data_IF_787253877145
#
_entry.id   IF_787253877145
#
_cell.length_a   1.000
_cell.length_b   1.000
_cell.length_c   1.000
_cell.angle_alpha   90.00
_cell.angle_beta   90.00
_cell.angle_gamma   90.00
#
_symmetry.space_group_name_H-M   'P 1'
#
loop_
_entity.id
_entity.type
_entity.pdbx_description
1 polymer ?
#
# COMPACT_ATOMS: atom_id res chain seq x y z
N UNK A 1 1.93 24.75 14.28
CA UNK A 1 2.17 25.89 13.81
C UNK A 1 0.66 27.14 14.57
N UNK A 2 -0.33 27.03 14.59
CA UNK A 2 -1.21 27.83 15.51
C UNK A 2 -1.22 28.26 17.02
N UNK A 3 -0.34 27.08 17.97
CA UNK A 3 0.34 27.63 19.25
C UNK A 3 1.34 28.51 19.44
N UNK A 4 2.06 29.06 18.72
CA UNK A 4 3.26 30.09 18.73
C UNK A 4 2.21 31.38 18.74
N UNK A 5 1.21 31.61 17.97
CA UNK A 5 0.64 32.87 18.02
C UNK A 5 -0.38 33.27 19.34
N UNK A 6 -0.52 31.98 20.30
CA UNK A 6 -1.20 32.52 21.67
C UNK A 6 -0.09 32.86 22.74
N UNK A 7 1.33 32.22 22.49
CA UNK A 7 2.15 33.19 23.38
C UNK A 7 2.67 34.51 23.28
N UNK A 8 2.46 34.91 22.41
CA UNK A 8 2.59 36.12 21.98
C UNK A 8 1.52 37.47 22.05
N UNK A 9 0.50 36.88 22.45
CA UNK A 9 -0.59 37.69 22.70
C UNK A 9 -0.71 37.85 24.10
N UNK A 10 -0.13 37.14 24.78
CA UNK A 10 -0.07 37.15 26.59
C UNK A 10 1.05 37.41 26.87
N UNK A 11 1.52 38.80 26.31
CA UNK A 11 2.82 39.32 26.62
C UNK A 11 2.62 41.20 26.71
N UNK A 12 1.24 41.55 25.60
CA UNK A 12 0.66 42.55 25.49
C UNK A 12 -0.32 42.96 26.03
N UNK A 13 -0.57 42.55 27.71
CA UNK A 13 -1.44 43.05 28.48
C UNK A 13 -1.27 43.74 29.64
N UNK A 14 -1.17 44.84 29.68
CA UNK A 14 -1.67 45.98 31.01
C UNK A 14 -0.68 46.18 31.79
N UNK A 15 -0.48 47.17 32.13
CA UNK A 15 -0.03 47.59 33.59
C UNK A 15 -1.21 47.12 34.82
N UNK A 16 -0.45 46.70 35.93
CA UNK A 16 -1.04 46.42 37.10
C UNK A 16 0.28 46.09 37.53
N UNK A 17 0.05 46.55 39.62
CA UNK A 17 1.21 46.50 39.79
C UNK A 17 1.41 44.89 40.69
N UNK A 18 2.97 44.38 39.98
CA UNK A 18 3.52 42.67 40.17
C UNK A 18 3.41 42.81 41.55
N UNK A 19 2.24 42.12 41.96
CA UNK A 19 2.58 41.15 42.61
C UNK A 19 3.64 39.87 42.37
N UNK A 20 4.99 39.79 43.05
CA UNK A 20 5.64 38.84 42.52
C UNK A 20 5.24 37.48 43.43
N UNK A 21 3.99 36.92 43.15
CA UNK A 21 3.73 35.59 43.30
C UNK A 21 5.31 34.46 42.49
N UNK A 22 5.88 34.12 43.69
CA UNK A 22 6.45 32.67 43.43
C UNK A 22 5.95 31.69 43.27
N UNK A 23 6.07 31.37 41.77
CA UNK A 23 5.19 29.95 41.60
C UNK A 23 5.95 28.89 42.14
N UNK A 24 5.45 28.06 42.76
CA UNK A 24 6.52 26.45 43.63
C UNK A 24 7.15 26.21 42.66
N UNK A 25 8.54 25.87 42.67
CA UNK A 25 9.14 24.98 41.62
C UNK A 25 8.39 23.48 41.46
N UNK A 26 7.55 22.83 42.57
CA UNK A 26 6.43 21.93 42.34
C UNK A 26 5.72 22.17 41.34
N UNK A 27 5.01 23.61 41.39
CA UNK A 27 3.46 23.37 40.59
C UNK A 27 4.42 23.26 39.16
N UNK A 28 6.06 24.39 38.70
CA UNK A 28 6.40 24.08 37.61
C UNK A 28 6.82 22.65 36.81
N UNK A 29 7.12 22.47 37.99
CA UNK A 29 7.26 20.66 37.41
C UNK A 29 6.37 19.71 37.07
N UNK A 30 4.94 20.03 37.92
CA UNK A 30 4.13 19.21 37.50
C UNK A 30 2.80 19.82 36.24
N UNK A 31 3.88 20.96 35.91
CA UNK A 31 3.03 21.52 34.33
C UNK A 31 4.10 20.89 33.35
N UNK A 32 5.01 20.56 34.07
CA UNK A 32 6.24 20.27 32.57
C UNK A 32 5.89 18.62 32.18
N UNK A 33 5.39 18.11 33.25
CA UNK A 33 5.32 16.66 33.44
C UNK A 33 3.84 16.49 32.69
N UNK A 34 2.80 17.27 32.71
CA UNK A 34 1.65 16.95 32.24
C UNK A 34 1.46 17.49 30.83
N UNK A 35 2.89 18.43 30.34
CA UNK A 35 3.07 18.81 28.88
C UNK A 35 3.75 17.85 28.20
N UNK A 36 4.56 16.99 29.09
CA UNK A 36 5.41 15.78 28.27
C UNK A 36 3.84 14.60 28.16
N UNK A 37 2.87 14.61 28.92
CA UNK A 37 2.18 13.42 28.80
C UNK A 37 1.16 13.82 27.99
N UNK A 38 0.92 15.50 27.77
CA UNK A 38 -0.09 15.98 26.26
C UNK A 38 0.35 15.93 25.37
N UNK A 39 2.37 15.92 25.21
CA UNK A 39 2.89 15.77 23.44
C UNK A 39 2.21 14.36 22.92
N UNK A 40 1.47 14.46 22.26
CA UNK A 40 0.66 13.84 21.17
C UNK A 40 1.82 12.73 20.47
N UNK A 41 1.86 11.68 20.84
CA UNK A 41 2.60 10.61 20.08
C UNK A 41 2.83 11.03 18.80
N UNK A 42 3.58 11.49 17.87
CA UNK A 42 3.55 11.84 16.43
C UNK A 42 3.86 10.34 16.13
N UNK A 43 2.39 9.87 15.72
CA UNK A 43 2.02 8.59 14.80
C UNK A 43 3.63 8.05 14.01
N UNK A 44 3.96 7.21 14.67
CA UNK A 44 4.66 6.29 13.38
C UNK A 44 3.63 6.07 12.43
N UNK A 45 4.40 6.46 11.41
CA UNK A 45 3.44 6.07 9.77
C UNK A 45 3.45 4.77 9.60
N UNK A 46 2.13 4.24 9.47
CA UNK A 46 1.55 2.86 9.53
C UNK A 46 0.87 2.28 8.26
N UNK A 47 1.11 0.71 7.99
CA UNK A 47 0.25 -0.17 6.81
C UNK A 47 -0.97 -0.28 7.42
N UNK A 48 -2.67 -0.05 7.08
CA UNK A 48 -3.51 -0.40 7.70
C UNK A 48 -3.97 -1.43 6.81
N UNK A 49 -4.46 -3.26 6.91
CA UNK A 49 -4.38 -3.49 5.69
C UNK A 49 -5.87 -4.24 6.49
N UNK A 50 -7.16 -3.75 5.31
CA UNK A 50 -8.26 -4.52 5.01
C UNK A 50 -8.61 -5.35 4.32
N UNK A 51 -9.62 -6.53 4.21
CA UNK A 51 -9.85 -7.40 3.99
C UNK A 51 -11.37 -7.52 4.12
N UNK A 52 -11.91 -6.84 2.54
CA UNK A 52 -13.42 -6.81 2.23
C UNK A 52 -13.82 -7.90 1.40
N UNK A 53 -13.03 -8.46 0.96
CA UNK A 53 -13.26 -10.13 0.57
C UNK A 53 -14.37 -10.85 1.32
N UNK A 54 -15.38 -11.63 0.53
CA UNK A 54 -16.14 -12.64 1.21
C UNK A 54 -15.24 -13.58 1.60
N UNK A 55 -14.14 -13.98 1.15
CA UNK A 55 -13.41 -15.05 1.89
C UNK A 55 -12.03 -14.59 2.57
N UNK A 56 -11.13 -15.37 2.90
CA UNK A 56 -10.02 -14.90 3.75
C UNK A 56 -8.57 -14.70 2.44
N UNK A 57 -7.90 -13.70 3.05
CA UNK A 57 -6.29 -13.48 1.94
C UNK A 57 -5.40 -13.74 3.24
N UNK A 58 -4.60 -13.95 2.87
CA UNK A 58 -3.31 -13.57 2.90
C UNK A 58 -1.90 -12.89 2.43
N UNK A 59 -2.30 -11.84 2.92
CA UNK A 59 -1.21 -11.03 3.04
C UNK A 59 0.01 -11.25 2.29
N UNK A 60 1.09 -10.91 1.54
CA UNK A 60 2.49 -10.49 1.61
C UNK A 60 2.81 -9.25 1.41
N UNK A 61 3.89 -9.22 2.10
CA UNK A 61 4.43 -7.38 1.96
C UNK A 61 6.24 -7.93 1.41
N UNK A 62 6.66 -6.87 0.68
CA UNK A 62 7.85 -7.36 -0.30
C UNK A 62 8.75 -5.79 0.41
N UNK A 63 9.77 -5.58 0.61
CA UNK A 63 10.50 -4.33 0.78
C UNK A 63 11.24 -4.39 -0.22
N UNK A 64 11.40 -3.10 -0.65
CA UNK A 64 12.02 -2.54 -1.77
C UNK A 64 13.85 -2.84 -1.29
N UNK A 65 15.17 -2.83 -2.62
CA UNK A 65 16.76 -3.96 -1.82
C UNK A 65 17.21 -2.94 -1.09
N UNK A 66 16.47 -1.39 -0.55
CA UNK A 66 17.47 -0.42 -0.35
C UNK A 66 16.47 -0.27 1.47
N UNK A 67 15.22 -1.18 1.56
CA UNK A 67 14.50 -0.75 2.51
C UNK A 67 14.60 -1.67 3.66
N UNK A 68 14.33 -1.36 4.82
CA UNK A 68 14.44 -2.61 5.61
C UNK A 68 12.92 -3.05 6.03
N UNK A 69 12.97 -4.70 6.20
CA UNK A 69 12.30 -5.22 6.24
C UNK A 69 11.16 -4.94 7.74
N UNK A 70 9.38 -5.16 6.55
CA UNK A 70 8.43 -4.94 7.78
C UNK A 70 8.44 -6.16 9.22
N UNK A 71 7.34 -6.07 10.00
CA UNK A 71 7.50 -7.15 11.26
C UNK A 71 7.33 -8.01 11.11
N UNK A 72 6.91 -8.26 9.83
CA UNK A 72 6.50 -9.88 9.29
C UNK A 72 5.90 -9.60 7.96
N UNK A 73 6.77 -10.32 6.75
CA UNK A 73 6.56 -10.69 5.49
C UNK A 73 5.36 -11.47 5.01
N UNK A 74 4.61 -12.07 6.04
CA UNK A 74 3.18 -12.36 5.29
C UNK A 74 1.91 -12.64 6.15
N UNK A 75 0.86 -12.70 6.08
CA UNK A 75 -0.14 -13.11 7.28
C UNK A 75 -1.47 -13.07 6.91
N UNK A 76 -2.24 -14.11 7.84
CA UNK A 76 -3.71 -14.60 7.31
C UNK A 76 -4.94 -13.15 7.61
N UNK A 77 -5.65 -12.83 6.91
CA UNK A 77 -6.60 -11.95 7.29
C UNK A 77 -8.00 -12.60 6.80
N UNK A 78 -8.92 -12.81 7.56
CA UNK A 78 -10.21 -12.97 8.11
C UNK A 78 -11.06 -12.31 6.80
N UNK A 79 -11.89 -12.63 6.61
CA UNK A 79 -13.01 -11.55 6.06
C UNK A 79 -13.77 -10.42 6.62
N UNK A 80 -13.59 -8.82 6.44
CA UNK A 80 -13.76 -7.90 7.09
C UNK A 80 -12.67 -7.67 8.15
N UNK A 81 -11.64 -8.44 8.77
CA UNK A 81 -10.55 -8.08 9.36
C UNK A 81 -9.35 -6.92 8.99
N UNK A 82 -9.02 -6.45 9.70
CA UNK A 82 -8.30 -5.40 9.97
C UNK A 82 -6.87 -5.80 10.19
N UNK A 83 -5.57 -5.63 9.82
CA UNK A 83 -4.51 -5.05 10.58
C UNK A 83 -3.68 -4.02 10.30
N UNK A 84 -2.92 -4.15 10.97
CA UNK A 84 -1.52 -2.87 10.73
C UNK A 84 0.16 -3.52 11.00
N UNK A 85 0.89 -2.83 10.20
CA UNK A 85 1.96 -2.89 10.19
C UNK A 85 2.96 -1.37 10.29
N UNK A 86 3.39 -1.43 11.23
CA UNK A 86 4.00 0.40 11.23
C UNK A 86 5.51 0.31 10.02
N UNK A 87 5.35 1.27 9.39
CA UNK A 87 6.42 1.75 8.67
C UNK A 87 7.85 2.32 9.70
N UNK A 88 9.03 1.64 9.17
CA UNK A 88 10.16 1.89 9.50
C UNK A 88 10.44 3.27 9.95
N UNK A 89 10.75 3.79 11.07
CA UNK A 89 11.10 5.13 12.18
C UNK A 89 11.74 6.21 11.41
N UNK A 90 12.72 5.58 10.60
CA UNK A 90 13.76 6.44 9.77
C UNK A 90 14.02 5.96 8.15
N UNK A 91 14.51 6.46 7.68
CA UNK A 91 15.13 6.63 6.31
C UNK A 91 13.79 6.41 5.33
N UNK A 92 14.08 6.63 3.67
CA UNK A 92 13.16 7.00 3.14
C UNK A 92 12.88 4.92 3.19
N UNK A 93 11.40 4.65 2.56
CA UNK A 93 10.90 3.18 2.52
C UNK A 93 10.23 2.92 1.62
N UNK A 94 10.37 1.67 0.72
CA UNK A 94 9.96 0.81 -0.73
C UNK A 94 9.28 -0.24 -0.21
N UNK A 95 8.11 -0.65 -0.69
CA UNK A 95 7.48 -2.06 -0.82
C UNK A 95 6.14 -2.27 -1.54
N UNK A 96 6.17 -3.23 -1.76
CA UNK A 96 4.80 -4.04 -2.46
C UNK A 96 4.46 -4.65 -1.31
N UNK A 97 2.78 -4.58 -1.22
CA UNK A 97 1.90 -5.60 -0.82
C UNK A 97 0.89 -6.52 -2.01
N UNK A 98 0.80 -7.73 -1.22
CA UNK A 98 -0.52 -8.11 -2.00
C UNK A 98 -1.68 -9.48 -1.19
N UNK A 99 -2.71 -9.64 -2.08
CA UNK A 99 -2.78 -11.33 -1.61
C UNK A 99 -3.19 -12.22 -1.89
N UNK A 100 -2.70 -12.98 -1.25
CA UNK A 100 -2.98 -14.79 -1.46
C UNK A 100 -4.82 -15.07 -1.80
N UNK A 101 -4.99 -15.65 -2.51
CA UNK A 101 -6.25 -16.46 -2.25
C UNK A 101 -6.00 -18.24 -2.40
N UNK A 102 -7.03 -18.54 -2.38
CA UNK A 102 -7.40 -20.51 -2.09
C UNK A 102 -5.87 -21.16 -1.37
N UNK A 103 -5.74 -20.69 -0.30
CA UNK A 103 -4.16 -21.14 0.07
C UNK A 103 -4.79 -22.12 1.39
N UNK A 104 -4.08 -23.19 1.36
CA UNK A 104 -3.94 -24.15 1.99
C UNK A 104 -2.51 -24.87 2.30
N UNK A 105 -2.50 -25.69 3.52
CA UNK A 105 -1.31 -26.26 4.11
C UNK A 105 -2.15 -27.61 3.52
N UNK A 106 -0.81 -28.39 2.77
CA UNK A 106 -0.87 -29.55 2.26
C UNK A 106 -0.55 -30.64 3.61
N UNK A 107 -1.36 -31.38 3.93
CA UNK A 107 -1.50 -32.32 5.01
C UNK A 107 -0.06 -33.68 4.91
N UNK A 108 -0.02 -33.34 3.99
CA UNK A 108 1.53 -34.83 3.55
C UNK A 108 2.42 -34.46 3.76
N UNK A 109 2.77 -32.75 3.55
CA UNK A 109 3.98 -32.26 3.62
C UNK A 109 4.28 -30.97 4.30
N UNK A 110 3.19 -30.45 5.02
CA UNK A 110 3.24 -29.46 5.47
C UNK A 110 3.26 -28.03 5.16
N UNK A 111 3.54 -28.24 3.77
CA UNK A 111 3.92 -26.89 2.58
C UNK A 111 2.56 -26.07 2.83
N UNK A 112 3.08 -24.82 2.93
CA UNK A 112 1.73 -24.28 3.21
C UNK A 112 1.78 -23.10 1.33
N UNK A 113 0.49 -23.67 0.86
CA UNK A 113 0.66 -22.32 -0.74
C UNK A 113 -0.75 -22.41 -0.97
N UNK A 114 -0.76 -21.17 -2.23
CA UNK A 114 -1.79 -20.98 -2.92
C UNK A 114 -2.37 -20.79 -4.09
N UNK A 115 -3.84 -20.56 -4.65
CA UNK A 115 -4.33 -20.63 -5.80
C UNK A 115 -3.20 -19.42 -6.45
N UNK A 116 -3.29 -18.22 -5.86
CA UNK A 116 -2.70 -16.95 -6.92
C UNK A 116 -1.60 -16.22 -5.54
N UNK A 117 -0.70 -15.53 -6.46
CA UNK A 117 0.15 -14.83 -6.05
C UNK A 117 0.98 -15.13 -4.79
N UNK A 118 0.86 -17.12 -5.32
CA UNK A 118 2.08 -17.47 -3.98
C UNK A 118 3.44 -16.97 -3.91
N UNK A 119 3.85 -16.87 -2.94
CA UNK A 119 5.26 -16.26 -2.85
C UNK A 119 6.63 -17.55 -2.58
N UNK A 120 6.41 -18.85 -2.64
CA UNK A 120 6.93 -19.64 -2.98
C UNK A 120 7.71 -20.50 -1.80
N UNK A 121 7.73 -19.74 -1.01
CA UNK A 121 8.47 -19.79 0.62
C UNK A 121 7.60 -21.39 1.47
N UNK A 122 6.72 -21.63 0.95
CA UNK A 122 6.10 -22.81 1.44
C UNK A 122 5.55 -22.93 3.06
N UNK A 123 5.83 -21.39 3.12
CA UNK A 123 4.84 -20.94 4.80
C UNK A 123 3.98 -19.68 4.39
N UNK A 124 3.37 -19.06 5.38
CA UNK A 124 2.69 -17.95 5.56
C UNK A 124 3.70 -16.72 5.21
N UNK A 125 4.38 -16.47 6.17
CA UNK A 125 5.61 -15.66 5.83
C UNK A 125 6.59 -15.76 4.06
N UNK A 126 6.61 -14.34 3.50
CA UNK A 126 7.35 -14.39 2.09
C UNK A 126 8.65 -14.32 2.20
N UNK A 127 9.26 -14.41 3.55
CA UNK A 127 11.06 -14.33 3.60
C UNK A 127 11.53 -13.41 2.47
N UNK A 128 10.86 -12.23 2.15
CA UNK A 128 11.61 -11.45 0.86
C UNK A 128 11.50 -12.04 -0.52
N UNK A 129 10.89 -13.25 -0.72
CA UNK A 129 10.10 -13.33 -1.41
C UNK A 129 9.07 -12.81 -1.95
N UNK A 130 8.95 -12.09 -3.58
CA UNK A 130 7.86 -11.79 -4.43
C UNK A 130 6.56 -12.95 -4.48
N UNK A 131 5.94 -12.26 -5.27
CA UNK A 131 4.49 -12.98 -5.28
C UNK A 131 4.66 -14.14 -6.68
N UNK A 132 4.33 -14.84 -7.31
CA UNK A 132 4.09 -15.18 -8.48
C UNK A 132 2.92 -14.60 -9.47
N UNK A 133 2.98 -14.23 -10.64
CA UNK A 133 2.25 -13.82 -11.50
C UNK A 133 0.76 -14.96 -11.67
N UNK A 134 -0.35 -14.35 -12.07
CA UNK A 134 -0.75 -13.10 -11.75
C UNK A 134 -1.31 -13.05 -10.45
N UNK A 135 -1.30 -11.61 -10.32
CA UNK A 135 -1.29 -10.63 -9.21
C UNK A 135 -1.34 -9.18 -9.04
N UNK A 136 -2.73 -8.71 -8.48
CA UNK A 136 -2.49 -7.34 -8.66
C UNK A 136 -1.77 -6.42 -7.50
N UNK A 137 -0.57 -5.52 -7.28
CA UNK A 137 0.34 -5.30 -6.92
C UNK A 137 -0.51 -3.62 -6.20
N UNK A 138 0.00 -3.44 -4.54
CA UNK A 138 -0.21 -2.03 -3.86
C UNK A 138 1.02 -1.93 -3.75
N UNK A 139 1.86 -0.61 -4.49
CA UNK A 139 2.96 0.13 -3.99
C UNK A 139 3.02 0.97 -3.94
N UNK A 140 3.81 1.32 -2.37
CA UNK A 140 4.26 2.32 -2.00
C UNK A 140 5.86 2.59 -2.14
N UNK A 141 6.17 4.01 -1.91
CA UNK A 141 7.13 4.30 -1.27
C UNK A 141 7.43 5.69 -1.02
N UNK A 142 7.50 5.78 0.82
CA UNK A 142 7.27 6.44 1.96
C UNK A 142 8.94 7.87 1.12
N UNK A 143 8.86 9.18 1.62
CA UNK A 143 10.08 9.83 1.76
C UNK A 143 10.40 10.06 3.35
N UNK A 144 11.59 10.44 3.87
CA UNK A 144 11.66 9.71 4.79
C UNK A 144 11.33 10.89 5.51
N UNK A 145 10.77 9.99 7.30
CA UNK A 145 10.60 10.57 7.92
C UNK A 145 10.73 12.30 8.44
N UNK A 146 10.21 13.11 8.77
CA UNK A 146 10.25 14.62 8.80
C UNK A 146 11.58 15.35 8.11
N UNK A 147 11.75 14.83 6.44
CA UNK A 147 12.14 14.93 5.35
C UNK A 147 11.09 16.12 5.01
N UNK A 148 10.25 16.34 4.87
CA UNK A 148 8.98 17.20 4.43
C UNK A 148 9.28 16.55 2.52
N UNK A 149 9.49 15.45 2.69
CA UNK A 149 9.42 14.80 0.93
C UNK A 149 7.93 14.47 0.83
N UNK A 150 7.64 13.35 -0.06
CA UNK A 150 6.57 13.45 -1.09
C UNK A 150 6.42 11.90 -1.38
N UNK A 151 5.55 11.26 -1.05
CA UNK A 151 5.42 9.52 -0.88
C UNK A 151 4.46 9.27 -2.48
N UNK A 152 4.96 8.47 -2.67
CA UNK A 152 4.73 7.88 -4.13
C UNK A 152 3.87 6.51 -3.95
N UNK A 153 2.30 6.20 -4.45
CA UNK A 153 1.71 4.95 -4.04
C UNK A 153 0.72 4.56 -5.52
N UNK A 154 0.48 3.87 -5.40
CA UNK A 154 -0.01 3.24 -6.95
C UNK A 154 -0.79 1.89 -6.76
N UNK A 155 -1.39 1.23 -7.36
CA UNK A 155 -2.17 -0.12 -8.03
C UNK A 155 -1.83 -0.06 -9.32
N UNK A 156 -0.79 -1.63 -9.16
CA UNK A 156 -0.36 -2.27 -10.83
C UNK A 156 -0.88 -3.17 -10.90
N UNK A 157 -1.15 -3.55 -12.02
CA UNK A 157 -1.86 -4.82 -12.79
C UNK A 157 -0.54 -5.10 -13.97
N UNK A 158 0.29 -4.36 -14.11
CA UNK A 158 1.97 -5.09 -14.99
C UNK A 158 1.87 -6.45 -14.54
N UNK A 159 1.84 -7.19 -13.53
CA UNK A 159 2.23 -8.77 -13.30
C UNK A 159 0.72 -9.32 -13.20
N UNK A 160 -0.36 -8.65 -13.84
CA UNK A 160 -1.69 -8.66 -13.88
C UNK A 160 -2.50 -8.84 -12.47
N UNK A 161 -3.89 -9.77 -12.48
CA UNK A 161 -4.63 -9.19 -11.66
C UNK A 161 -5.32 -10.50 -11.07
N UNK A 162 -5.66 -10.70 -9.78
CA UNK A 162 -6.02 -11.12 -8.81
C UNK A 162 -7.16 -11.25 -8.02
N UNK A 163 -6.77 -9.87 -7.40
CA UNK A 163 -8.56 -9.45 -6.04
C UNK A 163 -8.29 -7.86 -6.72
N UNK A 164 -8.86 -7.49 -6.88
CA UNK A 164 -9.19 -5.96 -6.56
C UNK A 164 -8.86 -4.96 -5.67
N UNK A 165 -7.84 -4.10 -5.32
CA UNK A 165 -6.70 -3.52 -4.21
C UNK A 165 -7.07 -1.55 -4.17
N UNK A 166 -6.96 -1.29 -3.77
CA UNK A 166 -7.49 0.46 -3.03
C UNK A 166 -6.11 0.76 -2.04
N UNK A 167 -5.08 1.93 -2.36
CA UNK A 167 -4.78 2.20 -1.14
C UNK A 167 -5.11 3.69 -1.20
N UNK A 168 -5.54 4.02 0.13
CA UNK A 168 -5.78 5.63 0.51
C UNK A 168 -4.49 5.97 1.54
N UNK A 169 -3.92 7.20 1.40
CA UNK A 169 -2.96 8.17 2.20
C UNK A 169 -4.51 8.25 3.83
N UNK A 170 -4.14 8.30 4.89
CA UNK A 170 -4.54 8.38 6.28
C UNK A 170 -3.94 10.02 6.06
N UNK A 171 -4.78 11.03 6.18
CA UNK A 171 -4.29 12.57 6.68
C UNK A 171 -3.72 13.02 5.01
N UNK A 172 -2.54 13.98 5.58
CA UNK A 172 -1.95 14.53 4.61
C UNK A 172 -2.85 15.89 3.97
N UNK A 173 -2.15 16.49 2.74
CA UNK A 173 -2.54 17.53 2.44
C UNK A 173 -1.85 18.22 1.59
N UNK A 174 -0.51 17.58 1.29
CA UNK A 174 0.53 18.20 0.11
C UNK A 174 0.16 17.34 -0.96
N UNK A 175 -0.01 18.18 -2.09
CA UNK A 175 -0.38 16.80 -3.47
C UNK A 175 -1.65 16.12 -3.40
N UNK A 176 -1.88 15.34 -4.47
CA UNK A 176 -3.33 15.08 -4.40
C UNK A 176 -4.08 14.46 -3.31
N UNK A 177 -2.90 13.05 -2.73
CA UNK A 177 -3.64 12.59 -1.32
C UNK A 177 -5.21 11.88 -1.87
N UNK A 178 -5.06 11.30 -3.52
CA UNK A 178 -6.63 10.46 -3.80
C UNK A 178 -6.49 9.18 -3.58
N UNK A 179 -7.39 8.71 -3.06
CA UNK A 179 -7.15 6.96 -3.20
C UNK A 179 -6.43 6.49 -4.54
N UNK A 180 -5.78 5.91 -4.77
CA UNK A 180 -5.10 4.69 -5.89
C UNK A 180 -6.07 3.69 -5.82
N UNK A 181 -6.88 3.15 -7.05
CA UNK A 181 -8.02 1.52 -6.97
C UNK A 181 -7.74 1.03 -8.05
N UNK A 182 -8.01 0.08 -8.18
CA UNK A 182 -8.25 -0.94 -8.44
C UNK A 182 -9.98 -1.81 -8.47
N UNK A 183 -10.80 -1.41 -8.54
CA UNK A 183 -12.35 -1.63 -7.91
C UNK A 183 -13.10 -2.51 -8.92
N UNK A 184 -12.92 -2.60 -10.34
CA UNK A 184 -13.24 -3.39 -11.08
C UNK A 184 -12.96 -4.92 -11.34
N UNK A 185 -13.85 -5.65 -11.34
CA UNK A 185 -14.24 -6.99 -11.30
C UNK A 185 -13.03 -7.56 -13.25
N UNK A 186 -11.56 -7.54 -13.28
CA UNK A 186 -10.50 -7.95 -14.39
C UNK A 186 -11.03 -9.29 -14.46
N UNK A 187 -11.19 -10.25 -13.38
CA UNK A 187 -11.62 -11.76 -13.71
C UNK A 187 -12.89 -11.63 -14.74
N UNK A 188 -13.61 -10.91 -14.67
CA UNK A 188 -15.11 -11.13 -15.79
C UNK A 188 -15.36 -10.39 -17.01
N UNK A 189 -13.99 -9.46 -17.04
CA UNK A 189 -13.52 -8.92 -18.57
C UNK A 189 -12.37 -9.61 -19.04
N UNK A 190 -11.31 -10.76 -18.36
CA UNK A 190 -10.52 -11.18 -18.90
C UNK A 190 -10.32 -12.05 -20.22
N UNK A 191 -9.32 -11.81 -21.20
CA UNK A 191 -9.13 -12.15 -22.47
C UNK A 191 -9.41 -13.69 -22.35
N UNK A 192 -9.58 -14.59 -23.00
CA UNK A 192 -9.53 -16.17 -22.76
C UNK A 192 -8.27 -16.71 -22.77
N UNK A 193 -7.44 -16.44 -23.41
CA UNK A 193 -5.70 -16.66 -23.44
C UNK A 193 -4.95 -16.26 -22.15
N UNK A 194 -5.81 -14.97 -21.57
CA UNK A 194 -4.95 -14.36 -20.36
C UNK A 194 -5.51 -15.27 -19.01
N UNK A 195 -6.53 -15.97 -18.93
CA UNK A 195 -7.45 -16.43 -17.78
C UNK A 195 -6.64 -17.13 -17.15
N UNK A 196 -6.75 -17.55 -16.44
CA UNK A 196 -6.46 -18.51 -14.62
C UNK A 196 -7.40 -19.25 -14.26
N UNK A 197 -7.78 -20.17 -14.36
CA UNK A 197 -9.06 -21.12 -14.27
C UNK A 197 -9.12 -21.39 -12.44
N UNK A 198 -9.93 -21.60 -11.82
CA UNK A 198 -9.90 -22.27 -10.50
C UNK A 198 -10.05 -23.72 -10.55
N UNK A 199 -9.07 -24.75 -9.74
CA UNK A 199 -8.88 -25.70 -10.30
C UNK A 199 -10.07 -27.06 -9.99
N UNK A 200 -11.18 -26.17 -9.12
CA UNK A 200 -12.12 -26.99 -9.21
C UNK A 200 -13.46 -26.53 -10.01
N UNK A 201 -13.21 -25.65 -11.51
CA UNK A 201 -14.12 -25.39 -12.36
C UNK A 201 -13.32 -24.93 -12.91
N UNK A 202 -13.46 -25.00 -14.53
CA UNK A 202 -12.94 -24.93 -15.89
C UNK A 202 -13.54 -23.65 -16.11
N UNK A 203 -14.85 -23.22 -15.75
CA UNK A 203 -15.28 -21.52 -15.82
C UNK A 203 -15.37 -20.63 -14.68
N UNK A 204 -14.41 -20.51 -13.74
CA UNK A 204 -14.64 -19.89 -12.42
C UNK A 204 -12.96 -19.00 -13.45
N UNK A 205 -12.80 -18.18 -13.29
CA UNK A 205 -11.57 -17.08 -13.66
C UNK A 205 -11.13 -16.11 -12.25
N UNK A 206 -10.29 -17.26 -11.63
CA UNK A 206 -9.85 -16.57 -10.61
C UNK A 206 -8.80 -15.62 -10.37
N UNK A 207 -7.83 -15.46 -11.64
CA UNK A 207 -7.19 -14.36 -11.55
C UNK A 207 -6.81 -14.27 -13.31
N UNK A 208 -6.37 -13.16 -13.76
CA UNK A 208 -6.12 -12.54 -15.36
C UNK A 208 -4.63 -12.46 -15.02
N UNK A 209 -3.99 -13.16 -16.12
CA UNK A 209 -2.33 -12.72 -16.86
C UNK A 209 -2.35 -11.51 -17.33
N UNK A 210 -1.01 -10.17 -17.19
CA UNK A 210 -1.05 -9.86 -18.07
C UNK A 210 -0.72 -10.05 -19.06
N UNK A 211 -0.09 -9.52 -20.28
CA UNK A 211 0.35 -10.08 -21.68
C UNK A 211 1.67 -10.01 -21.50
N UNK A 212 2.49 -9.37 -20.73
CA UNK A 212 3.76 -9.95 -20.58
C UNK A 212 3.76 -11.25 -19.66
N UNK A 213 3.65 -11.41 -18.43
CA UNK A 213 3.52 -12.71 -18.08
C UNK A 213 3.01 -13.86 -19.34
N UNK A 214 2.15 -14.05 -19.83
CA UNK A 214 1.44 -14.70 -20.82
C UNK A 214 2.30 -14.84 -22.33
N UNK A 215 3.20 -14.24 -22.69
CA UNK A 215 3.81 -14.15 -23.74
C UNK A 215 5.04 -13.85 -23.74
N UNK A 216 5.77 -12.89 -22.73
CA UNK A 216 7.16 -12.78 -22.58
C UNK A 216 7.64 -12.26 -24.02
N UNK A 217 6.83 -11.40 -24.72
CA UNK A 217 7.36 -10.53 -26.04
C UNK A 217 8.09 -9.27 -25.32
N UNK A 218 9.09 -9.31 -26.02
CA UNK A 218 9.38 -7.33 -25.61
C UNK A 218 8.35 -6.32 -25.73
N UNK A 219 7.63 -6.18 -27.10
CA UNK A 219 6.32 -5.37 -26.15
C UNK A 219 5.90 -5.04 -25.64
N UNK A 220 5.52 -6.39 -25.08
CA UNK A 220 4.68 -6.95 -23.75
C UNK A 220 5.07 -5.93 -22.25
N UNK A 221 6.15 -6.73 -22.62
CA UNK A 221 7.25 -6.55 -21.14
C UNK A 221 7.81 -5.21 -21.01
N UNK A 222 7.70 -4.39 -22.04
CA UNK A 222 8.64 -3.52 -22.16
C UNK A 222 10.06 -3.11 -22.80
N UNK A 223 10.80 -4.45 -22.96
CA UNK A 223 12.20 -4.30 -22.44
C UNK A 223 12.96 -4.48 -24.51
N UNK A 224 14.42 -4.00 -23.86
CA UNK A 224 14.94 -4.03 -25.07
C UNK A 224 14.65 -3.10 -26.10
N UNK A 225 14.32 -2.73 -27.41
CA UNK A 225 13.63 -2.06 -28.00
C UNK A 225 12.58 -1.48 -27.62
N UNK A 226 11.65 -2.28 -26.51
CA UNK A 226 10.58 -1.77 -26.23
C UNK A 226 11.05 -0.83 -24.99
N UNK A 227 12.42 -0.87 -24.00
CA UNK A 227 12.86 0.29 -22.51
C UNK A 227 12.53 0.91 -22.30
N UNK A 228 11.61 2.21 -23.70
CA UNK A 228 10.97 3.15 -23.05
C UNK A 228 9.86 3.63 -23.23
N UNK A 229 9.11 3.86 -22.60
CA UNK A 229 7.62 5.03 -22.69
C UNK A 229 7.57 5.51 -24.12
N UNK A 230 8.78 6.00 -25.06
CA UNK A 230 8.24 6.73 -26.12
C UNK A 230 8.12 5.48 -27.43
N UNK A 231 8.85 3.57 -26.88
CA UNK A 231 8.66 2.94 -27.72
C UNK A 231 7.68 1.76 -27.26
N UNK A 232 7.39 1.74 -26.04
CA UNK A 232 6.33 0.83 -25.68
C UNK A 232 5.16 1.86 -24.98
N UNK A 233 3.68 1.97 -26.01
CA UNK A 233 3.16 1.93 -25.66
C UNK A 233 1.68 1.53 -24.88
N UNK A 234 0.29 1.36 -25.32
CA UNK A 234 -0.38 0.66 -24.47
C UNK A 234 -0.78 -0.62 -25.77
N UNK A 235 -1.55 -1.43 -25.25
CA UNK A 235 -1.77 -2.26 -26.23
C UNK A 235 -3.39 -2.84 -25.98
N UNK A 236 -4.16 -3.72 -26.99
CA UNK A 236 -5.16 -4.30 -26.98
C UNK A 236 -5.10 -4.89 -25.45
N UNK A 237 -4.28 -5.55 -25.00
CA UNK A 237 -4.43 -6.22 -23.68
C UNK A 237 -4.40 -5.51 -22.27
N UNK A 238 -3.50 -4.75 -22.61
CA UNK A 238 -3.11 -3.41 -21.58
C UNK A 238 -4.91 -2.91 -21.32
N UNK A 239 -5.32 -2.20 -22.65
CA UNK A 239 -6.12 -1.64 -22.39
C UNK A 239 -7.49 -2.22 -21.90
N UNK A 240 -7.94 -3.19 -21.88
CA UNK A 240 -8.82 -4.69 -21.10
C UNK A 240 -8.47 -4.13 -19.21
N UNK A 241 -7.61 -3.98 -19.15
CA UNK A 241 -7.45 -3.47 -17.69
C UNK A 241 -7.46 -2.09 -17.20
N UNK A 242 -6.97 -1.28 -18.09
CA UNK A 242 -7.14 0.06 -18.14
C UNK A 242 -9.04 0.50 -17.58
N UNK A 243 -9.63 0.02 -18.89
CA UNK A 243 -11.03 0.08 -18.81
C UNK A 243 -11.18 -0.61 -17.54
N UNK A 244 -11.23 -1.45 -16.86
CA UNK A 244 -11.97 -2.18 -15.74
C UNK A 244 -11.67 -0.95 -14.18
N UNK A 245 -9.90 -0.88 -14.62
CA UNK A 245 -9.26 -0.29 -13.26
C UNK A 245 -8.62 1.27 -13.90
N UNK A 246 -9.57 2.14 -14.22
CA UNK A 246 -8.38 3.84 -14.81
C UNK A 246 -7.22 4.31 -13.88
N UNK A 247 -7.10 4.22 -12.50
CA UNK A 247 -6.66 4.41 -11.67
C UNK A 247 -5.36 3.96 -11.18
N UNK A 248 -5.06 2.58 -12.31
CA UNK A 248 -4.41 1.48 -11.92
C UNK A 248 -3.55 1.57 -13.21
N UNK A 249 -2.05 1.12 -12.64
CA UNK A 249 -1.20 0.82 -13.88
C UNK A 249 -1.23 -0.31 -14.52
N UNK A 250 -1.84 -0.69 -16.12
CA UNK A 250 -2.38 -1.32 -16.90
C UNK A 250 -0.49 -2.52 -17.56
N UNK A 251 0.03 -1.22 -17.52
CA UNK A 251 1.12 -1.87 -18.41
C UNK A 251 2.65 -0.74 -17.46
N UNK A 252 4.15 -1.38 -18.29
CA UNK A 252 5.02 -0.58 -17.35
C UNK A 252 5.51 0.89 -17.43
N UNK A 253 4.48 1.52 -18.63
CA UNK A 253 4.89 2.96 -18.46
C UNK A 253 3.74 3.83 -18.18
N UNK A 254 2.73 3.39 -17.33
CA UNK A 254 1.34 3.86 -18.08
C UNK A 254 1.48 5.07 -16.46
N UNK A 255 2.28 6.01 -16.64
CA UNK A 255 2.32 6.63 -15.65
C UNK A 255 1.34 7.79 -15.48
N UNK A 256 0.90 8.51 -16.31
CA UNK A 256 -0.13 9.64 -16.06
C UNK A 256 -1.47 9.83 -15.64
N UNK A 257 -1.50 8.28 -15.18
CA UNK A 257 -3.27 8.54 -14.53
C UNK A 257 -2.85 7.61 -13.40
N UNK A 258 -1.58 7.02 -13.60
CA UNK A 258 -1.49 5.95 -12.42
C UNK A 258 -0.90 5.89 -11.27
N UNK A 259 0.66 7.14 -11.37
CA UNK A 259 1.20 7.84 -9.99
C UNK A 259 0.31 8.57 -9.27
N UNK A 260 0.36 7.92 -7.61
CA UNK A 260 -0.13 8.64 -6.88
C UNK A 260 0.57 9.52 -6.19
N UNK A 261 0.48 10.88 -5.49
CA UNK A 261 1.19 11.11 -4.31
C UNK A 261 0.23 11.56 -3.49
N UNK A 262 1.24 11.82 -2.00
CA UNK A 262 0.79 12.68 -1.06
C UNK A 262 1.98 13.10 -0.03
N UNK A 263 1.71 14.07 0.85
CA UNK A 263 3.02 14.44 1.98
C UNK A 263 2.05 14.61 2.67
N UNK A 264 2.45 14.30 4.03
CA UNK A 264 2.17 14.40 5.26
C UNK A 264 1.34 13.44 5.96
N UNK A 265 0.89 12.45 4.45
CA UNK A 265 0.12 11.20 5.10
C UNK A 265 0.69 10.49 6.26
N UNK A 266 -0.27 9.75 7.45
CA UNK A 266 0.36 9.41 8.95
C UNK A 266 0.30 8.24 8.97
N UNK A 267 -0.24 7.23 7.24
CA UNK A 267 -0.29 6.11 7.18
C UNK A 267 -0.87 6.21 5.52
N UNK A 268 -1.13 4.90 5.36
CA UNK A 268 -1.86 4.30 4.58
C UNK A 268 -2.55 3.05 4.41
N UNK A 269 -3.70 2.96 3.97
CA UNK A 269 -4.93 2.07 4.10
C UNK A 269 -4.98 1.18 2.94
N UNK A 270 -4.59 0.03 2.66
CA UNK A 270 -4.75 -1.11 1.58
C UNK A 270 -5.56 -1.96 1.85
N UNK A 271 -7.30 -1.74 0.84
CA UNK A 271 -7.69 -2.62 1.42
C UNK A 271 -7.78 -3.52 0.13
N UNK A 272 -8.01 -4.84 0.23
CA UNK A 272 -8.70 -5.63 -0.15
C UNK A 272 -10.09 -6.43 -0.77
N UNK A 273 -10.41 -6.10 -2.07
CA UNK A 273 -11.98 -6.28 -2.46
C UNK A 273 -12.61 -4.58 -1.80
N UNK A 274 -12.33 -3.34 -2.44
CA UNK A 274 -12.87 -2.42 -1.80
C UNK A 274 -14.43 -2.66 -2.88
N UNK A 275 -15.09 -2.61 -1.90
CA UNK A 275 -16.59 -1.75 -2.27
C UNK A 275 -17.49 -3.16 -2.68
N UNK A 276 -16.70 -4.37 -2.34
CA UNK A 276 -17.46 -5.79 -2.13
C UNK A 276 -18.37 -5.79 -0.70
#
# INVERSE_FOLDING_TARGET
MAVAHLLLQLSAAGNAPRRNTMVPPAILLILQLLFTALGGAEGVASFRFTNACQHPVWVGTLHGATSPPLARSGFYLAPSATSRLDAPSSGSWSGTFWARTGCAVDAATGRFTCATADCGTGDVACEGRGPAPPVTLAEITLAAPGSGGQDFYDVSLVDGFNVPVRIAPSGGGGGDCRPAACAGDVNAMCPADLRVLAAASSSSVVACKSACNAYGSARYCCTGQYGTPATCGPTSYSQVFKSACPAAYSYAYDDASSTFTCSGATGYDVTFCPGS
#
